data_IF_008381596267
#
_entry.id   IF_008381596267
#
_cell.length_a   1.000
_cell.length_b   1.000
_cell.length_c   1.000
_cell.angle_alpha   90.00
_cell.angle_beta   90.00
_cell.angle_gamma   90.00
#
_symmetry.space_group_name_H-M   'P 1'
#
loop_
_entity.id
_entity.type
_entity.pdbx_description
1 polymer ?
#
# COMPACT_ATOMS: atom_id res chain seq x y z
N UNK A 1 33.78 6.27 17.82
CA UNK A 1 32.75 7.28 16.72
C UNK A 1 31.14 6.70 16.75
N UNK A 2 30.30 7.38 16.49
CA UNK A 2 28.89 7.18 17.11
C UNK A 2 28.29 5.83 16.07
N UNK A 3 27.76 4.73 16.61
CA UNK A 3 26.71 4.32 16.64
C UNK A 3 25.67 4.54 16.80
N UNK A 4 24.53 5.61 16.30
CA UNK A 4 23.10 5.85 15.85
C UNK A 4 22.20 4.67 15.26
N UNK A 5 21.47 4.23 16.01
CA UNK A 5 20.57 3.71 16.16
C UNK A 5 19.28 4.33 15.13
N UNK A 6 19.31 4.23 13.96
CA UNK A 6 17.62 4.36 13.55
C UNK A 6 16.40 3.92 14.15
N UNK A 7 16.16 4.21 15.14
CA UNK A 7 14.61 3.27 15.47
C UNK A 7 13.33 4.69 15.26
N UNK A 8 13.21 4.06 13.95
CA UNK A 8 12.05 4.95 13.61
C UNK A 8 10.78 4.40 13.87
N UNK A 9 10.33 4.75 15.24
CA UNK A 9 8.71 4.64 15.93
C UNK A 9 8.06 5.42 14.43
N UNK A 10 7.46 4.73 13.85
CA UNK A 10 6.13 5.27 13.19
C UNK A 10 5.16 5.56 14.43
N UNK A 11 4.90 6.36 14.90
CA UNK A 11 3.50 6.47 15.62
C UNK A 11 2.82 6.91 14.61
N UNK A 12 1.90 5.72 13.99
CA UNK A 12 0.85 6.64 13.17
C UNK A 12 -0.48 6.33 14.11
N UNK A 13 -0.75 7.97 13.72
CA UNK A 13 -1.76 8.59 14.59
C UNK A 13 -2.50 8.96 13.24
N UNK A 14 -3.46 8.24 12.19
CA UNK A 14 -4.37 8.19 11.17
C UNK A 14 -5.71 8.48 11.78
N UNK A 15 -6.31 9.64 12.50
CA UNK A 15 -7.52 10.26 12.20
C UNK A 15 -8.08 10.31 11.18
N UNK A 16 -9.28 9.51 10.42
CA UNK A 16 -9.71 9.18 9.69
C UNK A 16 -10.04 10.11 8.55
N UNK A 17 -10.38 9.69 7.30
CA UNK A 17 -11.41 10.27 6.25
C UNK A 17 -11.25 9.07 5.42
N UNK A 18 -12.48 8.27 6.05
CA UNK A 18 -13.06 6.98 5.27
C UNK A 18 -13.83 7.85 4.22
N UNK A 19 -13.55 8.09 3.11
CA UNK A 19 -14.29 8.50 2.01
C UNK A 19 -13.93 7.24 1.37
N UNK A 20 -15.48 6.44 1.67
CA UNK A 20 -16.22 5.18 0.83
C UNK A 20 -14.94 4.41 0.05
N UNK A 21 -14.32 3.46 0.35
CA UNK A 21 -13.70 2.57 0.05
C UNK A 21 -14.26 1.86 -0.81
N UNK A 22 -14.00 1.81 -2.01
CA UNK A 22 -14.65 0.26 -2.73
C UNK A 22 -14.18 -0.68 -2.25
N UNK A 23 -14.72 -1.61 -1.11
CA UNK A 23 -14.50 -2.60 -0.87
C UNK A 23 -14.38 -3.94 -1.29
N UNK A 24 -12.84 -3.37 -2.08
CA UNK A 24 -12.58 -4.18 -3.17
C UNK A 24 -11.94 -5.85 -2.50
N UNK A 25 -11.95 -6.67 -3.25
CA UNK A 25 -11.94 -8.07 -2.50
C UNK A 25 -10.53 -8.75 -2.03
N UNK A 26 -9.56 -7.60 -2.41
CA UNK A 26 -8.64 -7.64 -2.27
C UNK A 26 -8.68 -6.73 -0.45
N UNK A 27 -8.68 -6.09 -0.24
CA UNK A 27 -8.76 -5.41 1.41
C UNK A 27 -9.60 -6.23 2.85
N UNK A 28 -8.79 -6.87 2.81
CA UNK A 28 -9.28 -8.55 3.45
C UNK A 28 -9.74 -8.04 5.15
N UNK A 29 -8.57 -7.14 5.70
CA UNK A 29 -8.65 -6.37 6.91
C UNK A 29 -9.83 -5.00 7.01
N UNK A 30 -10.50 -4.94 5.92
CA UNK A 30 -10.99 -3.39 5.58
C UNK A 30 -10.62 -2.33 6.44
N UNK A 31 -9.15 -1.79 6.42
CA UNK A 31 -8.27 -1.16 6.79
C UNK A 31 -8.10 0.34 5.87
N UNK A 32 -8.83 0.24 4.94
CA UNK A 32 -8.96 0.77 3.50
C UNK A 32 -7.44 1.37 3.10
N UNK A 33 -6.64 0.54 3.45
CA UNK A 33 -5.24 0.59 2.17
C UNK A 33 -4.61 -0.82 2.17
N UNK A 34 -3.90 -1.02 1.30
CA UNK A 34 -3.39 -2.24 0.75
C UNK A 34 -2.09 -3.07 1.27
N UNK A 35 -1.95 -3.68 1.83
CA UNK A 35 -0.93 -4.25 1.96
C UNK A 35 -0.06 -5.10 1.22
N UNK A 36 1.23 -5.83 0.94
CA UNK A 36 2.03 -6.51 0.71
C UNK A 36 1.23 -7.62 -0.03
N UNK A 37 0.97 -8.22 1.48
CA UNK A 37 0.33 -9.54 1.42
C UNK A 37 -1.06 -10.19 0.69
N UNK A 38 -1.69 -8.52 0.96
CA UNK A 38 -3.15 -8.21 0.13
C UNK A 38 -3.07 -8.31 -1.66
N UNK A 39 -2.41 -7.56 -1.77
CA UNK A 39 -1.99 -7.41 -3.18
C UNK A 39 -1.81 -8.39 -3.87
N UNK A 40 -0.95 -9.38 -3.17
CA UNK A 40 -0.02 -10.77 -3.84
C UNK A 40 -1.18 -11.60 -3.80
N UNK A 41 -2.34 -11.61 -3.13
CA UNK A 41 -4.00 -12.10 -3.53
C UNK A 41 -3.81 -12.18 -5.28
N UNK A 42 -3.82 -10.97 -6.00
CA UNK A 42 -4.09 -10.55 -6.96
C UNK A 42 -3.20 -10.69 -8.36
N UNK A 43 -1.92 -9.99 -7.53
CA UNK A 43 -0.89 -10.06 -7.99
C UNK A 43 0.74 -10.62 -7.39
N UNK A 44 0.48 -12.14 -7.95
CA UNK A 44 1.24 -12.88 -6.89
C UNK A 44 3.31 -12.89 -7.29
N UNK A 45 3.23 -12.22 -9.08
CA UNK A 45 4.60 -11.89 -8.69
C UNK A 45 4.86 -10.51 -8.42
N UNK A 46 4.52 -9.96 -7.77
CA UNK A 46 4.32 -8.43 -7.15
C UNK A 46 5.43 -8.25 -6.04
N UNK A 47 6.79 -7.90 -6.45
CA UNK A 47 7.80 -8.03 -5.59
C UNK A 47 7.65 -6.93 -4.41
N UNK A 48 8.63 -7.18 -3.46
CA UNK A 48 8.69 -5.98 -2.58
C UNK A 48 9.21 -4.79 -2.73
N UNK A 49 10.24 -4.72 -3.66
CA UNK A 49 10.97 -3.59 -4.91
C UNK A 49 9.66 -2.96 -5.38
N UNK A 50 8.48 -3.52 -5.91
CA UNK A 50 7.93 -3.34 -6.76
C UNK A 50 6.73 -2.32 -5.73
N UNK A 51 6.37 -2.77 -4.78
CA UNK A 51 4.81 -2.50 -3.69
C UNK A 51 6.08 -1.28 -3.10
N UNK A 52 7.29 -1.57 -2.94
CA UNK A 52 7.49 0.19 -2.21
C UNK A 52 7.53 1.42 -3.38
N UNK A 53 7.41 0.83 -5.08
CA UNK A 53 7.42 1.83 -6.09
C UNK A 53 6.28 1.99 -6.07
N UNK A 54 5.23 0.98 -5.52
CA UNK A 54 3.67 1.93 -5.76
C UNK A 54 3.44 2.74 -4.56
N UNK A 55 3.81 2.40 -3.22
CA UNK A 55 3.59 3.23 -1.99
C UNK A 55 4.66 4.30 -1.84
N UNK A 56 4.27 5.63 -2.60
CA UNK A 56 4.84 7.12 -3.34
C UNK A 56 4.66 7.66 -2.22
N UNK A 57 3.66 7.79 -1.01
CA UNK A 57 3.81 8.67 -0.29
C UNK A 57 4.75 7.74 1.28
N UNK A 58 5.63 6.59 1.11
CA UNK A 58 6.00 5.73 1.95
C UNK A 58 5.59 5.40 3.41
N UNK A 59 3.98 5.52 3.33
CA UNK A 59 3.42 5.37 4.49
C UNK A 59 3.63 3.83 5.38
N UNK A 60 4.17 2.80 4.20
CA UNK A 60 4.58 1.52 4.33
C UNK A 60 2.98 0.59 4.12
N UNK A 61 1.87 1.47 3.57
CA UNK A 61 0.43 0.63 2.54
C UNK A 61 1.07 1.41 1.06
N UNK A 62 -0.37 0.57 0.57
CA UNK A 62 -0.66 1.13 -0.62
C UNK A 62 -2.05 1.74 -0.94
N UNK A 63 -2.68 3.04 -0.43
CA UNK A 63 -4.22 3.63 -0.58
C UNK A 63 -4.80 3.09 -1.94
N UNK A 64 -5.80 3.66 -2.18
CA UNK A 64 -6.77 3.33 -3.37
C UNK A 64 -6.30 4.36 -4.16
N UNK A 65 -5.74 5.30 -3.87
CA UNK A 65 -5.27 6.42 -4.90
C UNK A 65 -4.20 5.82 -5.97
N UNK A 66 -3.10 5.45 -4.82
CA UNK A 66 -1.76 4.44 -5.05
C UNK A 66 -2.08 3.81 -6.34
N UNK A 67 -3.22 2.50 -5.96
CA UNK A 67 -3.38 1.89 -6.68
C UNK A 67 -3.59 2.09 -7.93
N UNK A 68 -4.81 3.10 -8.09
CA UNK A 68 -5.60 3.33 -9.10
C UNK A 68 -4.33 4.18 -10.25
N UNK A 69 -3.68 4.97 -9.32
CA UNK A 69 -2.20 5.49 -10.33
C UNK A 69 -1.76 4.48 -10.44
N UNK A 70 -1.04 3.24 -9.94
CA UNK A 70 -0.32 2.42 -10.32
C UNK A 70 -1.34 1.37 -11.50
N UNK A 71 -2.53 1.29 -11.75
CA UNK A 71 -2.92 1.28 -12.43
C UNK A 71 -2.74 1.25 -14.20
N UNK A 72 -3.05 3.43 -14.23
CA UNK A 72 -3.26 4.09 -14.65
C UNK A 72 -1.72 3.95 -15.13
N UNK A 73 -0.98 3.65 -14.72
CA UNK A 73 0.45 3.90 -15.40
C UNK A 73 1.24 2.41 -15.81
N UNK A 74 0.29 1.26 -15.41
CA UNK A 74 0.73 0.22 -16.23
C UNK A 74 1.67 -0.71 -15.97
N UNK A 75 1.86 -0.21 -14.24
CA UNK A 75 2.70 -0.90 -13.25
C UNK A 75 1.65 -2.22 -12.54
N UNK A 76 0.64 -2.15 -12.86
CA UNK A 76 -0.64 -3.31 -11.96
C UNK A 76 -1.37 -3.32 -13.40
N UNK A 77 -1.76 -4.98 -13.82
CA UNK A 77 -2.84 -4.93 -14.27
C UNK A 77 -4.09 -4.38 -13.80
N UNK A 78 -5.21 -3.77 -14.93
CA UNK A 78 -6.28 -3.49 -14.19
C UNK A 78 -7.30 -4.88 -13.38
N UNK A 79 -7.60 -4.91 -12.40
CA UNK A 79 -8.31 -6.02 -11.92
C UNK A 79 -9.84 -6.25 -12.57
N UNK A 80 -10.68 -7.24 -13.35
CA UNK A 80 -11.30 -7.38 -14.31
C UNK A 80 -12.88 -7.60 -13.29
#
# INVERSE_FOLDING_TARGET
MKKTAFAIAATVSALGFATAALAHEMDTDEDGLYSLTELRAEYPDLTDVDYAGLDTNSDGAVDGEELAAAQADGRLAPLD
#
